data_IF_395441087333
#
_entry.id   IF_395441087333
#
_cell.length_a   1.000
_cell.length_b   1.000
_cell.length_c   1.000
_cell.angle_alpha   90.00
_cell.angle_beta   90.00
_cell.angle_gamma   90.00
#
_symmetry.space_group_name_H-M   'P 1'
#
loop_
_entity.id
_entity.type
_entity.pdbx_description
1 polymer ?
#
# COMPACT_ATOMS: atom_id res chain seq x y z
N UNK A 1 5.26 9.17 1.65
CA UNK A 1 4.70 7.87 2.18
C UNK A 1 4.20 7.16 0.68
N UNK A 2 4.00 7.11 -0.22
CA UNK A 2 4.29 6.22 -1.43
C UNK A 2 5.50 5.79 -1.76
N UNK A 3 6.37 6.81 -1.95
CA UNK A 3 7.86 6.29 -2.50
C UNK A 3 8.06 4.96 -0.89
N UNK A 4 7.96 5.35 0.22
CA UNK A 4 8.38 4.36 0.95
C UNK A 4 7.89 2.97 1.22
N UNK A 5 6.50 3.19 0.42
CA UNK A 5 6.09 1.40 0.17
C UNK A 5 6.82 1.18 -1.00
N UNK A 6 6.87 1.75 -1.79
CA UNK A 6 7.86 1.49 -2.96
C UNK A 6 9.39 1.00 -2.44
N UNK A 7 9.93 1.72 -1.70
CA UNK A 7 11.06 1.27 -1.31
C UNK A 7 10.86 0.36 -0.82
N UNK A 8 10.18 0.14 0.21
CA UNK A 8 10.27 -1.25 1.12
C UNK A 8 9.77 -2.48 0.38
N UNK A 9 8.82 -1.98 -0.79
CA UNK A 9 8.75 -4.04 -1.55
C UNK A 9 9.91 -3.77 -2.79
N UNK A 10 10.61 -2.99 -3.17
CA UNK A 10 11.68 -3.21 -3.64
C UNK A 10 13.02 -3.40 -2.82
N UNK A 11 13.01 -3.31 -1.86
CA UNK A 11 13.97 -3.90 -0.68
C UNK A 11 13.17 -5.19 0.32
N UNK A 12 12.40 -5.86 0.09
CA UNK A 12 11.53 -6.71 0.95
C UNK A 12 12.59 -7.85 1.41
N UNK A 13 13.75 -7.98 1.23
CA UNK A 13 14.99 -9.00 2.40
C UNK A 13 15.62 -8.01 2.70
N UNK A 14 15.93 -6.96 2.78
CA UNK A 14 16.37 -5.81 3.58
C UNK A 14 15.94 -5.60 4.86
N UNK A 15 16.64 -5.85 5.92
CA UNK A 15 16.27 -5.82 7.59
C UNK A 15 15.94 -4.65 7.65
N UNK A 16 16.63 -3.48 7.59
CA UNK A 16 16.00 -2.11 7.34
C UNK A 16 14.53 -1.74 6.73
N UNK A 17 13.73 -2.13 5.84
CA UNK A 17 12.96 -2.17 5.13
C UNK A 17 11.60 -3.40 6.06
N UNK A 18 11.74 -4.15 7.01
CA UNK A 18 10.79 -4.83 7.43
C UNK A 18 9.78 -4.27 8.12
N UNK A 19 10.11 -3.38 9.00
CA UNK A 19 8.76 -2.60 9.62
C UNK A 19 8.34 -2.13 7.86
N UNK A 20 8.50 -1.32 7.52
CA UNK A 20 7.43 -1.36 6.18
C UNK A 20 7.04 -1.61 5.38
N UNK A 21 7.45 -3.01 5.15
CA UNK A 21 7.56 -4.39 4.42
C UNK A 21 5.97 -4.75 4.93
N UNK A 22 6.11 -5.12 6.38
CA UNK A 22 5.05 -5.38 6.95
C UNK A 22 4.28 -4.45 7.02
N UNK A 23 4.16 -3.39 6.94
CA UNK A 23 2.95 -2.54 6.72
C UNK A 23 2.43 -2.56 5.73
N UNK A 24 3.08 -2.12 4.56
CA UNK A 24 2.52 -2.65 2.90
C UNK A 24 1.62 -4.35 3.22
N UNK A 25 1.69 -5.20 3.94
CA UNK A 25 1.43 -6.59 3.42
C UNK A 25 0.15 -6.61 4.27
N UNK A 26 0.12 -5.92 6.09
CA UNK A 26 -0.74 -5.45 6.52
C UNK A 26 -2.30 -4.77 5.81
N UNK A 27 -1.98 -3.58 4.76
CA UNK A 27 -2.73 -2.73 3.94
C UNK A 27 -3.41 -3.85 3.18
N UNK A 28 -2.69 -4.48 2.37
CA UNK A 28 -3.29 -5.44 1.45
C UNK A 28 -4.13 -6.31 2.11
N UNK A 29 -3.97 -7.08 3.80
CA UNK A 29 -5.16 -8.34 4.21
C UNK A 29 -6.29 -7.56 4.56
N UNK A 30 -5.97 -6.07 5.17
CA UNK A 30 -7.19 -5.30 5.05
C UNK A 30 -7.69 -5.30 4.23
N UNK A 31 -7.39 -5.05 2.80
CA UNK A 31 -8.23 -4.06 1.82
C UNK A 31 -8.64 -5.57 1.33
N UNK A 32 -7.87 -6.69 1.41
CA UNK A 32 -8.65 -8.11 0.67
C UNK A 32 -10.03 -8.37 1.92
N UNK A 33 -9.72 -8.53 3.08
CA UNK A 33 -11.11 -8.34 4.21
C UNK A 33 -12.48 -7.61 3.87
N UNK A 34 -11.86 -6.25 3.48
CA UNK A 34 -12.92 -5.62 3.67
C UNK A 34 -13.28 -4.32 2.04
N UNK A 35 -12.82 -5.63 1.05
CA UNK A 35 -12.93 -5.09 -0.62
C UNK A 35 -14.62 -4.43 -0.72
N UNK A 36 -15.55 -5.19 -0.26
CA UNK A 36 -16.79 -5.62 -0.09
C UNK A 36 -17.31 -4.49 -0.04
N UNK A 37 -17.07 -3.38 1.04
CA UNK A 37 -17.61 -1.85 1.66
C UNK A 37 -17.34 -1.09 0.13
N UNK A 38 -16.28 -1.60 -0.86
CA UNK A 38 -15.54 -0.31 -1.28
C UNK A 38 -15.55 -0.95 -3.09
N UNK A 39 -16.80 -1.76 -3.18
CA UNK A 39 -17.15 -1.97 -5.07
C UNK A 39 -15.94 -3.10 -5.57
N UNK A 40 -15.19 -3.95 -4.46
CA UNK A 40 -14.64 -5.13 -4.59
C UNK A 40 -13.12 -4.89 -5.28
N UNK A 41 -12.10 -3.74 -5.85
CA UNK A 41 -11.34 -3.37 -6.46
C UNK A 41 -9.96 -3.02 -5.48
N UNK A 42 -10.43 -2.86 -4.45
CA UNK A 42 -9.38 -2.20 -3.99
C UNK A 42 -8.12 -2.67 -3.15
N UNK A 43 -8.72 -4.08 -3.15
CA UNK A 43 -7.01 -5.30 -3.01
C UNK A 43 -6.16 -5.26 -4.17
N UNK A 44 -7.13 -5.65 -5.40
CA UNK A 44 -6.33 -5.36 -6.43
C UNK A 44 -5.18 -4.36 -6.91
N UNK A 45 -6.21 -2.85 -7.00
CA UNK A 45 -5.84 -2.02 -7.32
C UNK A 45 -4.55 -1.10 -6.16
N UNK A 46 -4.75 -1.93 -5.08
CA UNK A 46 -3.61 -1.62 -4.00
C UNK A 46 -2.60 -2.23 -4.30
N UNK A 47 -2.11 -4.04 -4.74
CA UNK A 47 -1.54 -4.54 -5.24
C UNK A 47 -0.90 -4.17 -6.29
N UNK A 48 -1.78 -3.75 -7.54
CA UNK A 48 -1.23 -3.09 -8.65
C UNK A 48 -0.30 -2.10 -8.66
N UNK A 49 -0.63 -1.39 -7.99
CA UNK A 49 -0.15 -0.02 -7.21
C UNK A 49 0.96 0.03 -6.66
N UNK A 50 1.39 -1.15 -5.34
CA UNK A 50 2.28 -0.92 -4.57
C UNK A 50 2.81 -2.01 -4.31
N UNK A 51 2.78 -3.24 -4.72
CA UNK A 51 2.88 -5.03 -4.92
C UNK A 51 4.17 -4.87 -6.43
N UNK A 52 3.22 -4.35 -7.09
CA UNK A 52 4.19 -4.84 -8.70
C UNK A 52 5.15 -3.81 -8.88
N UNK A 53 6.55 -3.83 -8.78
CA UNK A 53 7.71 -2.90 -9.42
C UNK A 53 7.71 -1.77 -10.25
N UNK A 54 6.93 -3.33 -11.31
CA UNK A 54 7.30 -2.80 -12.99
C UNK A 54 6.12 -1.81 -13.07
N UNK A 55 5.00 -1.10 -12.17
CA UNK A 55 3.94 -0.22 -12.03
C UNK A 55 4.09 1.05 -11.64
N UNK A 56 5.56 1.17 -10.52
CA UNK A 56 5.92 2.20 -9.20
C UNK A 56 6.28 3.83 -10.86
N UNK A 57 7.12 3.31 -11.58
CA UNK A 57 6.92 4.71 -12.63
C UNK A 57 6.02 5.02 -13.85
N UNK A 58 4.88 4.28 -13.76
CA UNK A 58 3.92 4.51 -14.34
C UNK A 58 3.17 5.69 -14.27
N UNK A 59 2.38 6.11 -15.23
CA UNK A 59 1.91 7.64 -15.14
C UNK A 59 0.04 7.54 -14.56
N UNK A 60 -0.34 8.85 -13.77
CA UNK A 60 -1.67 8.22 -13.51
C UNK A 60 -2.42 8.05 -14.39
N UNK A 61 -2.56 8.40 -15.96
CA UNK A 61 -3.01 7.97 -17.14
C UNK A 61 -2.98 6.79 -17.44
N UNK A 62 -1.57 6.43 -17.41
CA UNK A 62 -1.43 4.74 -17.88
C UNK A 62 -2.26 3.95 -16.46
N UNK A 63 -2.48 4.42 -15.42
CA UNK A 63 -2.70 3.38 -14.18
C UNK A 63 -3.93 3.37 -13.95
N UNK A 64 -4.72 4.56 -14.42
CA UNK A 64 -6.00 4.39 -14.55
C UNK A 64 -7.23 3.75 -15.41
N UNK A 65 -6.25 4.02 -16.92
CA UNK A 65 -6.81 3.30 -18.31
C UNK A 65 -6.68 1.72 -17.77
N UNK A 66 -5.41 1.08 -16.97
CA UNK A 66 -4.92 0.19 -16.77
C UNK A 66 -6.23 -0.47 -15.55
N UNK A 67 -6.56 0.01 -14.74
CA UNK A 67 -7.31 -0.50 -13.53
C UNK A 67 -8.54 -0.26 -13.56
N UNK A 68 -9.43 0.38 -15.48
CA UNK A 68 -10.36 1.10 -15.74
C UNK A 68 -11.58 1.76 -14.42
N UNK A 69 -10.68 2.98 -13.69
CA UNK A 69 -10.67 3.83 -13.09
C UNK A 69 -10.64 5.12 -13.19
N UNK A 70 -11.63 6.12 -13.15
CA UNK A 70 -11.05 7.61 -13.35
C UNK A 70 -9.82 7.97 -12.34
N UNK A 71 -9.23 8.87 -13.14
CA UNK A 71 -8.32 9.75 -12.12
C UNK A 71 -8.39 10.07 -11.30
N UNK A 72 -9.55 10.65 -10.99
CA UNK A 72 -10.21 11.01 -9.59
C UNK A 72 -10.43 10.34 -9.27
N UNK A 73 -11.47 8.86 -9.32
CA UNK A 73 -11.12 7.88 -8.68
C UNK A 73 -9.57 7.00 -7.96
N UNK A 74 -9.19 7.21 -8.73
CA UNK A 74 -7.47 6.85 -8.35
C UNK A 74 -6.66 7.74 -7.34
N UNK A 75 -6.99 8.75 -7.73
CA UNK A 75 -5.91 9.65 -6.84
C UNK A 75 -6.69 9.85 -5.34
N UNK A 76 -8.23 9.27 -5.38
CA UNK A 76 -8.89 9.05 -3.82
C UNK A 76 -8.80 8.01 -3.31
N UNK A 77 -8.62 6.64 -3.97
CA UNK A 77 -8.13 5.18 -3.45
C UNK A 77 -6.33 5.76 -2.94
N UNK A 78 -5.54 6.15 -3.62
CA UNK A 78 -4.26 6.49 -3.69
C UNK A 78 -4.04 6.88 -1.93
N UNK A 79 -5.26 8.44 -1.68
CA UNK A 79 -5.08 8.74 -0.65
C UNK A 79 -5.70 7.96 0.66
N UNK A 80 -6.51 6.80 0.55
CA UNK A 80 -6.74 6.00 1.43
C UNK A 80 -5.85 5.13 1.42
N UNK A 81 -5.26 4.27 0.90
CA UNK A 81 -4.15 3.89 0.64
C UNK A 81 -2.80 3.89 1.66
N UNK A 82 -2.82 5.23 1.45
CA UNK A 82 -1.76 6.47 2.60
C UNK A 82 -1.79 6.16 3.19
N UNK A 83 -3.69 6.80 4.11
CA UNK A 83 -3.47 6.72 5.21
C UNK A 83 -3.79 5.65 6.01
N UNK A 84 -4.03 4.45 5.33
CA UNK A 84 -3.98 2.98 6.28
C UNK A 84 -2.45 2.57 6.28
N UNK A 85 -1.74 2.32 5.37
CA UNK A 85 -0.41 2.39 5.14
C UNK A 85 0.56 3.16 6.91
N UNK A 86 0.17 4.60 6.50
CA UNK A 86 0.62 5.40 7.65
C UNK A 86 0.13 5.43 9.03
N UNK A 87 -1.24 4.69 9.50
CA UNK A 87 -1.75 3.72 10.57
C UNK A 87 -0.86 2.43 10.93
N UNK A 88 -0.75 1.80 10.18
CA UNK A 88 -0.34 0.13 10.08
C UNK A 88 1.26 0.42 10.75
N UNK A 89 2.05 1.16 9.89
CA UNK A 89 3.34 1.49 10.75
C UNK A 89 3.90 1.95 11.82
N UNK A 90 3.11 2.95 12.26
CA UNK A 90 2.98 3.55 13.65
C UNK A 90 2.38 2.62 14.43
N UNK A 91 1.34 1.89 14.07
CA UNK A 91 1.07 0.46 15.49
C UNK A 91 2.39 -0.26 15.33
N UNK A 92 3.04 -1.21 14.34
CA UNK A 92 3.87 -1.42 13.75
C UNK A 92 5.25 -0.70 14.41
N UNK A 93 5.48 0.26 14.71
CA UNK A 93 6.59 0.83 15.95
C UNK A 93 5.99 1.06 16.94
N UNK A 94 5.17 1.26 17.18
CA UNK A 94 4.97 0.76 19.07
C UNK A 94 4.77 -0.08 19.53
N UNK A 95 4.52 -1.33 18.55
CA UNK A 95 4.53 -3.01 18.75
C UNK A 95 5.98 -3.08 19.04
N UNK A 96 7.03 -2.84 18.54
CA UNK A 96 8.41 -2.95 18.43
C UNK A 96 8.58 -1.98 19.58
N UNK A 97 8.63 -0.71 19.89
CA UNK A 97 8.94 -0.46 21.27
C UNK A 97 9.05 -0.98 22.32
N UNK A 98 7.48 -1.32 22.41
CA UNK A 98 7.08 -2.04 23.78
C UNK A 98 7.56 -3.23 23.68
N UNK A 99 8.27 -4.00 22.54
CA UNK A 99 9.04 -5.51 23.10
C UNK A 99 10.29 -5.15 23.30
N UNK A 100 10.90 -4.18 23.44
CA UNK A 100 12.52 -3.70 23.97
C UNK A 100 12.63 -3.09 25.15
N UNK A 101 11.33 -2.63 25.85
CA UNK A 101 11.01 -2.87 27.17
C UNK A 101 11.59 -4.48 27.91
#
# INVERSE_FOLDING_TARGET
MEELMWAAVQNKHNPNYKIEYEAVLRCLEYWKQNDFMESGNMAKIFEHLYLKPEHFKDTQIKLSLQLGVSDRTLLRYRKKFVQLFAYNLEELRRACRRSAV
#
